data_IF_716578157014
#
_entry.id   IF_716578157014
#
_cell.length_a   1.000
_cell.length_b   1.000
_cell.length_c   1.000
_cell.angle_alpha   90.00
_cell.angle_beta   90.00
_cell.angle_gamma   90.00
#
_symmetry.space_group_name_H-M   'P 1'
#
loop_
_entity.id
_entity.type
_entity.pdbx_description
1 polymer ?
#
# COMPACT_ATOMS: atom_id res chain seq x y z
N UNK A 1 -9.37 6.97 34.43
CA UNK A 1 -9.63 6.20 33.58
C UNK A 1 -9.19 6.84 32.10
N UNK A 2 -8.22 6.46 31.71
CA UNK A 2 -7.45 6.76 30.09
C UNK A 2 -8.64 6.34 29.13
N UNK A 3 -8.50 7.77 28.33
CA UNK A 3 -9.40 8.02 27.05
C UNK A 3 -9.31 6.42 25.59
N UNK A 4 -7.96 6.23 26.14
CA UNK A 4 -7.35 4.67 25.21
C UNK A 4 -8.82 3.34 25.72
N UNK A 5 -8.64 3.35 26.96
CA UNK A 5 -9.95 2.36 27.61
C UNK A 5 -11.17 2.63 26.77
N UNK A 6 -11.62 3.88 26.71
CA UNK A 6 -13.18 3.98 25.93
C UNK A 6 -13.13 3.62 24.27
N UNK A 7 -11.36 3.70 23.87
CA UNK A 7 -11.87 3.60 22.26
C UNK A 7 -11.28 2.15 22.22
N UNK A 8 -10.76 1.09 23.10
CA UNK A 8 -11.45 -0.03 23.10
C UNK A 8 -12.11 -0.88 23.42
N UNK A 9 -13.24 -0.49 23.93
CA UNK A 9 -14.34 -1.13 23.76
C UNK A 9 -15.29 -0.64 22.64
N UNK A 10 -15.40 0.15 21.75
CA UNK A 10 -16.33 0.39 20.67
C UNK A 10 -15.52 -0.08 19.18
N UNK A 11 -14.18 -0.54 19.24
CA UNK A 11 -13.61 -0.40 18.02
C UNK A 11 -13.43 -2.66 17.84
N UNK A 12 -13.65 -3.30 17.16
CA UNK A 12 -14.05 -4.52 16.89
C UNK A 12 -12.30 -5.22 17.38
N UNK A 13 -12.67 -6.38 17.41
CA UNK A 13 -10.90 -7.21 18.25
C UNK A 13 -10.20 -7.25 16.24
N UNK A 14 -10.90 -7.27 14.92
CA UNK A 14 -9.71 -7.11 13.71
C UNK A 14 -9.73 -5.60 13.45
N UNK A 15 -9.57 -4.70 14.13
CA UNK A 15 -9.44 -3.33 13.53
C UNK A 15 -8.46 -3.24 14.85
N UNK A 16 -8.32 -3.65 15.98
CA UNK A 16 -6.95 -3.54 17.04
C UNK A 16 -5.98 -3.36 16.49
N UNK A 17 -5.55 -4.09 15.76
CA UNK A 17 -3.93 -4.71 15.14
C UNK A 17 -3.93 -3.80 14.64
N UNK A 18 -4.49 -3.27 13.60
CA UNK A 18 -4.25 -2.04 12.26
C UNK A 18 -3.98 -0.46 13.48
N UNK A 19 -4.25 -0.39 14.26
CA UNK A 19 -3.88 0.63 15.39
C UNK A 19 -2.45 0.60 15.32
N UNK A 20 -1.65 -0.62 15.57
CA UNK A 20 -0.58 -1.11 15.96
C UNK A 20 0.62 -0.57 15.13
N UNK A 21 1.40 1.52 15.24
CA UNK A 21 2.23 1.48 15.13
C UNK A 21 3.54 0.95 14.11
N UNK A 22 3.86 -0.51 14.95
CA UNK A 22 4.71 -1.22 14.52
C UNK A 22 4.46 -1.92 13.19
N UNK A 23 2.85 -2.23 13.15
CA UNK A 23 2.26 -2.80 11.55
C UNK A 23 2.36 -2.38 10.72
N UNK A 24 1.89 -0.91 10.92
CA UNK A 24 1.95 0.37 10.02
C UNK A 24 3.76 0.36 9.14
N UNK A 25 3.90 0.61 10.46
CA UNK A 25 5.75 0.83 10.10
C UNK A 25 6.28 -0.35 9.02
N UNK A 26 5.66 -1.33 9.30
CA UNK A 26 6.35 -2.47 8.47
C UNK A 26 5.89 -2.54 7.21
N UNK A 27 4.39 -2.51 7.24
CA UNK A 27 4.11 -2.62 5.88
C UNK A 27 4.03 -1.08 5.09
N UNK A 28 4.30 0.29 5.53
CA UNK A 28 5.11 1.20 4.75
C UNK A 28 6.23 0.79 4.54
N UNK A 29 7.44 0.41 5.36
CA UNK A 29 9.09 -0.34 4.90
C UNK A 29 8.73 -1.15 3.77
N UNK A 30 7.83 -1.87 3.60
CA UNK A 30 7.48 -2.96 2.27
C UNK A 30 7.13 -2.15 1.17
N UNK A 31 6.02 -0.74 1.57
CA UNK A 31 5.89 0.00 0.61
C UNK A 31 7.07 0.49 -0.31
N UNK A 32 8.05 0.77 0.47
CA UNK A 32 9.23 1.87 -0.14
C UNK A 32 10.36 0.59 -0.56
N UNK A 33 10.32 -0.06 -0.24
CA UNK A 33 10.93 -1.34 -1.14
C UNK A 33 10.60 -1.79 -2.45
N UNK A 34 8.88 -1.84 -2.35
CA UNK A 34 8.20 -2.27 -3.37
C UNK A 34 8.56 -0.63 -4.17
N UNK A 35 8.58 0.43 -4.25
CA UNK A 35 8.60 1.60 -4.85
C UNK A 35 9.95 1.72 -5.59
N UNK A 36 11.39 1.09 -4.76
CA UNK A 36 12.78 0.88 -5.47
C UNK A 36 12.55 -0.39 -6.17
N UNK A 37 12.29 -1.39 -6.34
CA UNK A 37 11.38 -2.07 -7.00
C UNK A 37 10.97 -2.02 -8.73
N UNK A 38 10.18 -1.30 -8.72
CA UNK A 38 9.73 -0.23 -9.63
C UNK A 38 10.53 0.27 -10.14
N UNK A 39 11.39 1.32 -9.81
CA UNK A 39 12.32 2.24 -10.30
C UNK A 39 13.64 1.41 -10.55
N UNK A 40 13.78 0.98 -10.05
CA UNK A 40 14.93 0.04 -10.31
C UNK A 40 14.81 -0.81 -11.70
N UNK A 41 13.36 -1.67 -11.67
CA UNK A 41 12.88 -2.43 -12.71
C UNK A 41 12.50 -1.64 -14.36
N UNK A 42 12.15 -0.42 -14.00
CA UNK A 42 12.01 0.46 -15.00
C UNK A 42 13.43 1.03 -15.64
N UNK A 43 14.24 1.49 -14.27
CA UNK A 43 15.27 2.15 -15.26
C UNK A 43 16.49 0.93 -15.72
N UNK A 44 16.37 -0.41 -15.44
CA UNK A 44 16.93 -1.48 -15.69
C UNK A 44 16.26 -1.48 -17.69
N UNK A 45 15.12 -1.71 -17.10
CA UNK A 45 14.01 -1.78 -18.38
C UNK A 45 14.18 -0.84 -19.76
N UNK A 46 14.33 0.39 -19.77
CA UNK A 46 14.45 1.33 -19.94
C UNK A 46 15.86 1.70 -20.72
N UNK A 47 16.67 1.88 -19.95
CA UNK A 47 18.08 2.43 -19.95
C UNK A 47 19.12 1.15 -20.63
N UNK A 48 18.51 0.07 -19.84
CA UNK A 48 20.05 -1.30 -19.98
C UNK A 48 18.98 -1.96 -21.32
N UNK A 49 17.83 -2.36 -21.21
CA UNK A 49 17.49 -3.21 -22.35
C UNK A 49 16.51 -2.29 -23.43
N UNK A 50 16.63 -1.05 -23.90
CA UNK A 50 16.29 -0.45 -24.36
C UNK A 50 14.54 -0.22 -24.47
N UNK A 51 13.86 -0.65 -23.74
CA UNK A 51 11.90 -1.04 -23.68
C UNK A 51 11.99 0.09 -23.56
N UNK A 52 10.95 0.93 -24.15
CA UNK A 52 9.83 2.09 -24.16
C UNK A 52 8.83 1.94 -22.71
N UNK A 53 9.29 3.51 -22.16
CA UNK A 53 8.91 3.58 -21.09
C UNK A 53 7.77 2.87 -20.29
N UNK A 54 6.35 2.63 -21.34
CA UNK A 54 5.27 2.49 -21.28
C UNK A 54 5.41 1.25 -20.47
N UNK A 55 6.13 -0.11 -21.23
CA UNK A 55 5.99 -1.42 -21.22
C UNK A 55 7.10 -1.61 -19.73
N UNK A 56 7.89 -0.70 -19.62
CA UNK A 56 9.20 -0.66 -19.02
C UNK A 56 8.51 -0.66 -17.47
N UNK A 57 7.71 0.39 -17.45
CA UNK A 57 6.53 0.77 -16.39
C UNK A 57 5.86 -0.43 -16.10
N UNK A 58 4.86 -1.00 -16.55
CA UNK A 58 3.82 -1.48 -16.73
C UNK A 58 5.20 -3.00 -15.81
N UNK A 59 5.94 -3.66 -16.15
CA UNK A 59 6.92 -4.66 -15.81
C UNK A 59 7.44 -4.30 -14.21
N UNK A 60 7.65 -3.11 -14.33
CA UNK A 60 8.48 -2.33 -12.73
C UNK A 60 7.14 -2.41 -11.70
N UNK A 61 6.25 -2.41 -12.20
CA UNK A 61 4.98 -2.26 -11.15
C UNK A 61 4.69 -3.62 -10.82
N UNK A 62 4.31 -4.68 -11.91
CA UNK A 62 4.07 -5.73 -11.09
C UNK A 62 5.02 -6.70 -10.70
N UNK A 63 6.74 -5.92 -10.61
CA UNK A 63 7.71 -6.57 -10.15
C UNK A 63 7.43 -6.03 -8.72
N UNK A 64 7.13 -4.91 -8.30
CA UNK A 64 6.67 -4.28 -6.98
C UNK A 64 5.55 -5.05 -6.18
N UNK A 65 4.62 -5.31 -7.16
CA UNK A 65 3.54 -5.76 -6.26
C UNK A 65 3.83 -7.66 -5.97
N UNK A 66 4.59 -8.15 -6.61
CA UNK A 66 5.26 -9.14 -6.22
C UNK A 66 6.29 -9.38 -5.02
N UNK A 67 7.25 -8.34 -5.00
CA UNK A 67 7.95 -8.19 -4.20
C UNK A 67 7.67 -7.75 -3.02
N UNK A 68 6.75 -6.86 -2.67
CA UNK A 68 6.02 -6.56 -1.81
C UNK A 68 5.26 -7.53 -0.94
N UNK A 69 4.32 -8.35 -2.17
CA UNK A 69 3.63 -9.83 -1.25
C UNK A 69 4.60 -10.67 -1.16
N UNK A 70 5.27 -10.99 -1.59
CA UNK A 70 6.65 -11.90 -1.16
C UNK A 70 7.22 -10.98 0.35
N UNK A 71 7.41 -10.25 0.36
CA UNK A 71 7.84 -9.83 1.74
C UNK A 71 6.99 -9.97 2.87
N UNK A 72 5.49 -9.32 2.32
CA UNK A 72 4.79 -9.53 3.26
C UNK A 72 4.28 -10.95 3.93
N UNK A 73 4.48 -11.87 3.08
CA UNK A 73 4.12 -13.01 3.16
C UNK A 73 5.27 -13.43 3.91
N UNK A 74 6.59 -13.22 3.94
CA UNK A 74 8.07 -14.04 4.44
C UNK A 74 7.97 -13.29 6.13
N UNK A 75 7.94 -11.91 5.76
CA UNK A 75 8.00 -11.15 7.15
C UNK A 75 7.17 -10.28 7.90
N UNK A 76 6.02 -9.59 7.38
CA UNK A 76 5.19 -8.88 8.09
C UNK A 76 4.10 -9.60 8.33
N UNK A 77 3.55 -11.08 7.71
CA UNK A 77 2.73 -11.59 8.30
C UNK A 77 3.09 -13.13 8.46
N UNK A 78 4.76 -13.51 8.24
CA UNK A 78 5.11 -14.80 8.36
C UNK A 78 4.65 -15.77 9.38
N UNK A 79 4.17 -17.29 9.06
CA UNK A 79 3.60 -18.12 9.82
C UNK A 79 2.11 -18.30 9.83
N UNK A 80 1.44 -17.02 8.97
CA UNK A 80 0.04 -16.52 9.00
C UNK A 80 -0.76 -16.99 8.09
N UNK A 81 -1.31 -18.36 8.05
CA UNK A 81 -1.92 -18.99 6.33
C UNK A 81 -1.78 -20.01 6.43
N UNK A 82 -2.67 -21.10 5.43
CA UNK A 82 -3.12 -22.65 5.81
C UNK A 82 -1.17 -22.59 4.61
N UNK A 83 -0.65 -23.42 4.67
CA UNK A 83 0.31 -24.06 3.90
C UNK A 83 -0.13 -24.27 1.99
N UNK A 84 0.68 -24.16 1.46
CA UNK A 84 0.56 -24.99 0.14
C UNK A 84 0.08 -23.95 -1.26
N UNK A 85 0.49 -23.87 -2.36
CA UNK A 85 0.03 -23.51 -3.33
C UNK A 85 -1.14 -22.68 -3.60
N UNK A 86 -2.35 -23.28 -3.13
CA UNK A 86 -3.85 -22.53 -3.52
C UNK A 86 -3.86 -21.99 -2.83
N UNK A 87 -3.83 -22.01 -1.12
CA UNK A 87 -3.82 -20.85 -0.36
C UNK A 87 -2.90 -19.68 -0.88
N UNK A 88 -1.42 -19.88 -0.84
CA UNK A 88 -0.61 -19.08 -1.53
C UNK A 88 -1.23 -18.14 -2.70
N UNK A 89 -2.14 -19.03 -3.68
CA UNK A 89 -2.16 -18.17 -5.26
C UNK A 89 -3.29 -17.94 -4.34
N UNK A 90 -4.23 -17.76 -3.52
CA UNK A 90 -5.53 -16.75 -2.85
C UNK A 90 -5.13 -15.79 -2.36
N UNK A 91 -3.94 -16.08 -1.59
CA UNK A 91 -3.08 -14.94 -1.00
C UNK A 91 -2.93 -14.03 -1.79
N UNK A 92 -1.96 -13.97 -2.91
CA UNK A 92 -1.60 -13.73 -4.36
C UNK A 92 -2.79 -12.84 -4.68
N UNK A 93 -3.62 -13.16 -4.88
CA UNK A 93 -4.41 -12.83 -5.59
C UNK A 93 -5.62 -11.95 -4.97
N UNK A 94 -5.54 -11.96 -3.50
CA UNK A 94 -6.32 -11.02 -2.94
C UNK A 94 -5.35 -9.51 -2.93
N UNK A 95 -4.21 -9.90 -2.74
CA UNK A 95 -3.17 -8.61 -2.65
C UNK A 95 -2.88 -7.87 -3.67
N UNK A 96 -2.84 -8.72 -5.24
CA UNK A 96 -3.32 -7.82 -6.42
C UNK A 96 -4.34 -7.32 -6.40
N UNK A 97 -5.52 -7.91 -6.14
CA UNK A 97 -6.88 -7.21 -5.83
C UNK A 97 -7.19 -6.04 -4.88
N UNK A 98 -6.65 -6.23 -3.97
CA UNK A 98 -6.29 -5.02 -3.16
C UNK A 98 -5.64 -3.96 -3.49
N UNK A 99 -4.15 -4.14 -4.09
CA UNK A 99 -3.51 -3.16 -4.79
C UNK A 99 -3.74 -2.24 -5.89
N UNK A 100 -4.50 -3.03 -6.55
CA UNK A 100 -4.85 -2.53 -8.05
C UNK A 100 -6.18 -1.69 -7.44
N UNK A 101 -7.47 -1.82 -6.43
CA UNK A 101 -8.72 -1.07 -5.81
C UNK A 101 -7.93 0.15 -4.89
N UNK A 102 -6.38 0.14 -4.30
CA UNK A 102 -5.84 0.96 -4.27
C UNK A 102 -4.88 2.35 -4.95
N UNK A 103 -4.96 1.67 -6.32
CA UNK A 103 -4.41 2.41 -7.18
C UNK A 103 -5.17 3.37 -7.93
N UNK A 104 -6.29 2.51 -7.92
CA UNK A 104 -7.63 3.21 -8.51
C UNK A 104 -8.20 3.81 -7.25
N UNK A 105 -7.96 4.06 -6.36
CA UNK A 105 -8.59 4.98 -5.38
C UNK A 105 -7.69 6.57 -4.92
N UNK A 106 -6.66 5.85 -5.46
CA UNK A 106 -5.36 6.79 -5.83
C UNK A 106 -5.78 7.94 -6.70
N UNK A 107 -5.61 7.56 -8.07
CA UNK A 107 -6.31 8.23 -9.05
C UNK A 107 -7.35 9.07 -8.79
N UNK A 108 -8.25 8.55 -8.43
CA UNK A 108 -9.53 9.13 -8.37
C UNK A 108 -9.63 10.28 -7.54
N UNK A 109 -8.99 10.07 -6.25
CA UNK A 109 -8.47 10.73 -4.93
C UNK A 109 -7.52 12.46 -5.89
N UNK A 110 -6.73 11.62 -6.62
CA UNK A 110 -5.67 12.88 -7.31
C UNK A 110 -6.67 13.71 -8.09
N UNK A 111 -7.86 12.90 -9.33
CA UNK A 111 -8.72 13.24 -9.74
C UNK A 111 -9.75 14.67 -9.61
N UNK A 112 -10.05 14.15 -8.21
CA UNK A 112 -11.07 14.69 -7.27
C UNK A 112 -10.10 16.22 -6.47
N UNK A 113 -9.06 15.98 -6.10
CA UNK A 113 -7.94 16.82 -5.67
C UNK A 113 -7.78 18.11 -6.32
N UNK A 114 -7.59 17.63 -7.31
CA UNK A 114 -7.06 18.42 -8.79
C UNK A 114 -7.77 18.96 -9.54
N UNK A 115 -8.92 18.44 -10.01
CA UNK A 115 -9.67 19.27 -10.55
C UNK A 115 -11.31 19.86 -10.33
N UNK A 116 -11.68 19.50 -8.69
CA UNK A 116 -13.04 19.94 -8.06
C UNK A 116 -12.36 20.41 -7.04
N UNK A 117 -11.17 20.52 -6.48
CA UNK A 117 -11.20 21.71 -5.25
C UNK A 117 -9.61 23.22 -6.26
N UNK A 118 -10.24 23.85 -6.32
CA UNK A 118 -9.69 25.16 -6.53
C UNK A 118 -8.81 25.55 -5.28
N UNK A 119 -7.88 25.03 -4.98
CA UNK A 119 -6.52 25.22 -4.06
C UNK A 119 -5.29 25.43 -4.73
N UNK A 120 -4.76 26.04 -4.23
CA UNK A 120 -3.03 27.20 -4.80
C UNK A 120 -2.57 27.24 -3.49
N UNK A 121 -1.57 26.23 -3.80
CA UNK A 121 -0.13 26.22 -2.78
C UNK A 121 1.02 26.68 -3.49
N UNK A 122 1.37 27.87 -3.42
CA UNK A 122 2.63 28.46 -4.07
C UNK A 122 3.80 28.10 -2.73
N UNK A 123 4.86 27.69 -3.70
CA UNK A 123 6.21 27.61 -2.94
C UNK A 123 7.28 28.08 -4.04
N UNK A 124 7.96 28.80 -3.77
CA UNK A 124 9.22 29.63 -4.81
C UNK A 124 8.37 30.34 -5.77
N UNK A 125 7.02 31.46 -5.68
CA UNK A 125 6.80 31.35 -6.65
C UNK A 125 5.64 30.25 -7.80
N UNK A 126 5.89 28.74 -7.72
CA UNK A 126 5.44 28.14 -8.71
C UNK A 126 3.88 27.55 -7.61
N UNK A 127 3.26 27.23 -8.27
CA UNK A 127 1.81 26.46 -7.97
C UNK A 127 2.27 24.92 -7.33
N UNK A 128 2.35 24.51 -7.03
CA UNK A 128 3.27 22.60 -6.27
C UNK A 128 1.32 22.21 -5.47
N UNK A 129 0.51 23.12 -5.79
CA UNK A 129 -1.18 21.70 -5.64
C UNK A 129 -0.88 20.38 -5.81
N UNK A 130 -0.75 20.49 -7.20
CA UNK A 130 -0.34 18.83 -7.41
C UNK A 130 0.35 17.89 -7.11
N UNK A 131 1.46 18.91 -6.98
CA UNK A 131 2.16 17.69 -5.86
C UNK A 131 1.92 16.72 -4.43
N UNK A 132 1.20 18.63 -3.88
CA UNK A 132 0.20 17.85 -2.41
C UNK A 132 -0.31 16.80 -2.76
N UNK A 133 -1.32 17.23 -3.42
CA UNK A 133 -2.26 16.75 -4.11
C UNK A 133 -2.33 15.45 -4.05
N UNK A 134 -0.48 15.04 -4.67
CA UNK A 134 -0.29 13.76 -5.50
C UNK A 134 -0.09 12.83 -4.14
N UNK A 135 0.41 13.44 -2.94
CA UNK A 135 0.99 12.99 -1.58
C UNK A 135 -0.24 12.67 -1.31
N UNK A 136 -0.95 13.39 -1.15
CA UNK A 136 -2.07 13.04 -0.15
C UNK A 136 -3.36 11.60 -0.66
N UNK A 137 -3.30 11.79 -1.92
CA UNK A 137 -3.71 10.68 -2.64
C UNK A 137 -3.00 9.43 -2.14
N UNK A 138 -2.00 9.29 -2.24
CA UNK A 138 -1.00 8.03 -1.81
C UNK A 138 -1.05 7.87 -0.58
N UNK A 139 -1.37 8.86 0.17
CA UNK A 139 -1.19 8.53 1.31
C UNK A 139 -2.73 7.92 1.71
N UNK A 140 -3.81 8.32 1.21
CA UNK A 140 -5.17 7.87 1.44
C UNK A 140 -5.12 6.42 1.43
N UNK A 141 -4.87 6.33 -0.46
CA UNK A 141 -4.99 4.86 -0.82
C UNK A 141 -3.99 3.62 -0.13
N UNK A 142 -2.67 4.03 0.37
CA UNK A 142 -1.70 3.78 1.13
C UNK A 142 -2.19 3.39 2.75
N UNK A 143 -2.88 4.09 3.49
CA UNK A 143 -4.27 3.93 4.55
C UNK A 143 -4.97 2.80 4.16
N UNK A 144 -5.44 2.96 3.14
CA UNK A 144 -6.98 2.01 2.72
C UNK A 144 -6.42 0.54 2.58
N UNK A 145 -5.42 0.68 1.88
CA UNK A 145 -4.26 -0.40 1.81
C UNK A 145 -4.16 -1.44 2.45
N UNK A 146 -3.33 -0.61 3.89
CA UNK A 146 -2.84 -1.75 4.57
C UNK A 146 -4.01 -1.61 5.37
N UNK A 147 -5.32 -0.98 5.63
CA UNK A 147 -6.26 -1.70 6.04
C UNK A 147 -6.95 -2.87 5.64
N UNK A 148 -7.28 -2.72 4.29
CA UNK A 148 -7.65 -3.97 3.35
C UNK A 148 -6.85 -5.43 3.68
N UNK A 149 -5.69 -4.77 3.04
CA UNK A 149 -4.54 -5.78 3.34
C UNK A 149 -4.79 -6.83 4.73
N UNK A 150 -4.34 -5.78 5.92
CA UNK A 150 -4.65 -6.11 7.46
C UNK A 150 -6.21 -7.20 7.70
N UNK A 151 -7.41 -6.48 6.91
CA UNK A 151 -9.03 -7.33 6.79
C UNK A 151 -9.05 -8.67 6.21
N UNK A 152 -8.92 -8.14 4.75
CA UNK A 152 -9.19 -9.22 3.96
C UNK A 152 -8.21 -10.62 3.22
N UNK A 153 -7.12 -9.97 3.11
CA UNK A 153 -5.43 -10.67 2.69
C UNK A 153 -5.05 -11.62 4.26
N UNK A 154 -5.09 -10.90 4.99
CA UNK A 154 -4.57 -11.88 6.27
C UNK A 154 -5.21 -11.60 7.59
N UNK A 155 -6.53 -11.37 7.55
CA UNK A 155 -7.55 -11.62 8.43
C UNK A 155 -7.44 -11.54 10.07
N UNK A 156 -6.91 -10.33 10.05
CA UNK A 156 -5.78 -9.92 11.91
C UNK A 156 -7.13 -10.08 12.68
N UNK A 157 -6.74 -11.35 13.60
CA UNK A 157 -8.04 -11.36 14.80
C UNK A 157 -7.08 -11.12 16.02
N UNK A 158 -7.83 -10.65 16.83
CA UNK A 158 -6.76 -10.38 18.27
C UNK A 158 -6.27 -11.67 18.81
N UNK A 159 -5.08 -12.13 19.42
CA UNK A 159 -4.57 -13.40 19.86
C UNK A 159 -3.15 -13.61 19.18
N UNK A 160 -2.75 -13.20 18.25
CA UNK A 160 -1.33 -13.60 17.83
C UNK A 160 -0.45 -12.19 17.62
N UNK A 161 0.00 -12.37 19.09
CA UNK A 161 0.89 -11.76 19.41
C UNK A 161 2.28 -12.39 19.06
N UNK A 162 2.99 -12.12 18.77
CA UNK A 162 4.56 -12.47 19.19
C UNK A 162 5.12 -11.39 18.92
#
# INVERSE_FOLDING_TARGET
MSGRDRLRRVLPDRIEPLLSGTLFGRFLSVGIVGAFADNATLAVGALVLGLPDLPAKAVGVEVAIIVMFVVNERWTFAGRGAPGLGPLARRFGRSHLVRSGGVSLQIAAYWLLTRRLDVTVVAAGIDVWFLVASVAAIGVAMLVNYAFEGLFTWRLQRGEST
#
